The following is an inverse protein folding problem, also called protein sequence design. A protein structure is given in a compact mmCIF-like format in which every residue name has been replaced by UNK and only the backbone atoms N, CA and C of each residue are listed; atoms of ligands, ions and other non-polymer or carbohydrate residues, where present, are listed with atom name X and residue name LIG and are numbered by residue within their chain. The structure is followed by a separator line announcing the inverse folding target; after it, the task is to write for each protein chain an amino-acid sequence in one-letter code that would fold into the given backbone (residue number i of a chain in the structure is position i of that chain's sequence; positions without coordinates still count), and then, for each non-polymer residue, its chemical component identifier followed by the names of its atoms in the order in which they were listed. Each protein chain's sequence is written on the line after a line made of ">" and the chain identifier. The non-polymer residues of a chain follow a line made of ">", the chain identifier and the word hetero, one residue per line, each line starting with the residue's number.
data_IF_242339432548
#
_entry.id   IF_242339432548
#
_cell.length_a   1.000
_cell.length_b   1.000
_cell.length_c   1.000
_cell.angle_alpha   90.00
_cell.angle_beta   90.00
_cell.angle_gamma   90.00
#
_symmetry.space_group_name_H-M   'P 1'
#
loop_
_entity.id
_entity.type
_entity.pdbx_description
1 polymer ?
#
# COMPACT_ATOMS: atom_id res chain seq x y z
N UNK A 1 26.62 -0.34 1.78
CA UNK A 1 27.61 -1.53 0.78
C UNK A 1 26.55 -2.72 0.13
N UNK A 2 26.79 -2.39 -0.55
CA UNK A 2 27.36 -2.32 -2.33
C UNK A 2 26.19 -1.77 -2.93
N UNK A 3 27.03 -1.40 -3.76
CA UNK A 3 28.28 -0.76 -5.03
C UNK A 3 27.87 0.07 -6.24
N UNK A 4 28.10 1.29 -6.31
CA UNK A 4 28.23 1.82 -7.97
C UNK A 4 29.05 1.37 -8.53
N UNK A 5 28.79 0.46 -9.23
CA UNK A 5 29.70 0.62 -10.85
C UNK A 5 28.77 1.42 -11.86
N UNK A 6 28.83 2.77 -11.50
CA UNK A 6 28.96 3.57 -13.32
C UNK A 6 29.85 3.48 -13.85
N UNK A 7 30.43 2.49 -15.21
CA UNK A 7 31.09 2.01 -15.67
C UNK A 7 31.20 3.32 -16.69
N UNK A 8 32.12 4.14 -16.39
CA UNK A 8 32.39 5.23 -17.50
C UNK A 8 33.22 4.94 -18.62
N UNK A 9 32.48 4.32 -19.76
CA UNK A 9 33.17 3.97 -20.70
C UNK A 9 32.57 5.02 -21.89
N UNK A 10 33.96 6.31 -21.91
CA UNK A 10 34.25 7.24 -22.74
C UNK A 10 33.75 6.57 -24.20
N UNK A 11 32.54 6.70 -24.94
CA UNK A 11 32.56 6.74 -26.71
C UNK A 11 31.54 7.80 -27.47
N UNK A 12 32.27 8.52 -27.97
CA UNK A 12 31.63 9.44 -28.84
C UNK A 12 30.23 8.85 -29.75
N UNK A 13 29.31 9.02 -29.49
CA UNK A 13 27.91 8.67 -30.29
C UNK A 13 26.84 9.32 -29.71
N UNK A 14 26.22 9.85 -30.92
CA UNK A 14 25.13 10.85 -30.84
C UNK A 14 24.06 9.89 -30.85
N UNK A 15 23.32 8.91 -29.19
CA UNK A 15 22.39 8.73 -28.76
C UNK A 15 21.72 9.28 -27.98
N UNK A 16 20.98 9.49 -28.03
CA UNK A 16 19.54 10.43 -27.11
C UNK A 16 19.12 9.15 -26.32
N UNK A 17 19.79 8.44 -24.92
CA UNK A 17 19.13 7.37 -24.40
C UNK A 17 18.62 8.16 -23.14
N UNK A 18 17.05 8.39 -23.36
CA UNK A 18 16.24 8.46 -22.01
C UNK A 18 16.21 7.23 -20.99
N UNK A 19 17.48 7.08 -20.44
CA UNK A 19 17.43 6.43 -18.83
C UNK A 19 16.73 7.12 -18.13
N UNK A 20 15.40 7.24 -18.17
CA UNK A 20 14.74 6.94 -16.80
C UNK A 20 14.91 5.75 -15.65
N UNK A 21 15.26 6.80 -14.64
CA UNK A 21 15.50 6.09 -13.56
C UNK A 21 13.62 5.68 -12.91
N UNK A 22 12.81 5.12 -13.10
CA UNK A 22 11.61 4.74 -12.33
C UNK A 22 12.09 4.55 -10.76
N UNK A 23 11.42 5.29 -10.10
CA UNK A 23 11.41 5.59 -8.50
C UNK A 23 10.41 4.22 -8.90
N UNK A 24 10.42 3.53 -7.95
CA UNK A 24 9.43 3.06 -7.59
C UNK A 24 9.14 3.36 -6.32
N UNK A 25 7.24 3.71 -6.12
CA UNK A 25 6.59 4.11 -4.63
C UNK A 25 7.05 3.37 -3.86
N UNK A 26 7.46 3.57 -2.36
CA UNK A 26 7.55 2.84 -1.67
C UNK A 26 6.09 1.84 -1.31
N UNK A 27 5.46 0.77 -1.71
CA UNK A 27 4.46 0.12 -1.25
C UNK A 27 4.22 -1.34 -0.44
N UNK A 28 3.38 -1.19 0.26
CA UNK A 28 3.17 -2.58 0.88
C UNK A 28 1.96 -2.98 0.06
N UNK A 29 1.91 -4.25 0.52
CA UNK A 29 0.47 -5.16 -0.35
C UNK A 29 -0.32 -5.48 0.67
N UNK A 30 -1.18 -5.90 0.66
CA UNK A 30 -2.42 -6.03 1.54
C UNK A 30 -3.56 -7.26 0.82
N UNK A 31 -3.62 -7.58 1.68
CA UNK A 31 -5.07 -9.53 0.69
C UNK A 31 -6.56 -8.66 2.21
N UNK A 32 -7.16 -8.22 1.60
CA UNK A 32 -8.94 -7.36 2.15
C UNK A 32 -10.04 -8.61 1.69
N UNK A 33 -10.12 -9.23 3.20
CA UNK A 33 -11.17 -10.17 2.64
C UNK A 33 -12.50 -9.65 2.33
N UNK A 34 -13.63 -10.75 1.54
CA UNK A 34 -14.78 -10.65 1.09
C UNK A 34 -16.18 -9.91 2.01
N UNK A 35 -15.71 -9.88 3.48
CA UNK A 35 -16.10 -9.47 4.58
C UNK A 35 -16.21 -8.38 5.40
N UNK A 36 -16.67 -7.33 5.41
CA UNK A 36 -16.36 -6.37 6.46
C UNK A 36 -17.42 -7.14 8.04
N UNK A 37 -16.52 -6.59 9.07
CA UNK A 37 -17.45 -7.38 10.31
C UNK A 37 -17.15 -6.53 11.29
N UNK A 38 -18.08 -6.63 12.41
CA UNK A 38 -18.84 -5.55 13.16
C UNK A 38 -17.20 -5.45 14.11
N UNK A 39 -17.08 -4.36 14.10
CA UNK A 39 -15.84 -4.08 15.37
C UNK A 39 -16.35 -2.45 16.11
N UNK A 40 -15.55 -2.52 17.46
CA UNK A 40 -15.61 -1.49 18.30
C UNK A 40 -13.97 -0.47 17.99
N UNK A 41 -14.44 1.05 17.44
CA UNK A 41 -12.97 1.39 17.18
C UNK A 41 -13.53 3.04 18.48
N UNK A 42 -13.80 4.11 18.04
CA UNK A 42 -14.31 5.03 19.14
C UNK A 42 -15.92 4.83 19.34
N UNK A 43 -16.88 4.17 18.29
CA UNK A 43 -17.50 3.55 18.25
C UNK A 43 -18.30 2.75 17.49
N UNK A 44 -18.87 1.70 17.40
CA UNK A 44 -19.34 0.60 16.91
C UNK A 44 -19.93 0.94 15.51
N UNK A 45 -19.11 0.40 14.67
CA UNK A 45 -18.75 0.59 13.44
C UNK A 45 -18.55 -1.32 12.57
N UNK A 46 -18.52 -0.92 11.06
CA UNK A 46 -17.72 -2.03 10.17
C UNK A 46 -16.15 -1.96 9.51
N UNK A 47 -15.51 -2.93 10.26
CA UNK A 47 -13.98 -3.21 9.92
C UNK A 47 -13.69 -3.91 8.82
N UNK A 48 -12.80 -3.38 7.86
CA UNK A 48 -12.05 -4.44 7.10
C UNK A 48 -11.49 -5.78 7.70
N UNK A 49 -11.40 -6.67 6.81
CA UNK A 49 -10.43 -7.61 7.09
C UNK A 49 -9.05 -7.82 6.86
N UNK A 50 -7.76 -7.94 6.84
CA UNK A 50 -6.64 -7.56 6.58
C UNK A 50 -5.50 -8.52 6.97
N UNK A 51 -4.82 -9.23 5.92
CA UNK A 51 -3.61 -10.02 6.04
C UNK A 51 -2.10 -9.23 5.22
N UNK A 52 -1.42 -9.41 5.88
CA UNK A 52 0.17 -9.07 5.33
C UNK A 52 0.94 -9.63 4.41
N UNK A 53 0.20 -11.11 3.65
CA UNK A 53 0.80 -11.85 3.30
C UNK A 53 -0.53 -13.06 2.74
N UNK A 54 -0.25 -13.66 1.76
CA UNK A 54 -1.57 -14.75 1.09
C UNK A 54 -1.97 -15.76 2.79
N UNK A 55 -0.41 -16.38 3.04
CA UNK A 55 -0.35 -16.86 4.24
C UNK A 55 -0.92 -16.45 5.64
N UNK A 56 -0.82 -15.46 6.10
CA UNK A 56 -1.28 -14.66 6.85
C UNK A 56 -2.61 -15.22 7.14
N UNK A 57 -2.91 -14.84 9.01
CA UNK A 57 -4.23 -14.72 9.15
C UNK A 57 -4.14 -13.39 9.04
N UNK A 58 -5.94 -13.21 8.92
CA UNK A 58 -6.49 -11.55 8.72
C UNK A 58 -7.25 -11.31 10.03
N UNK A 59 -6.54 -9.91 10.03
CA UNK A 59 -6.78 -9.13 11.01
C UNK A 59 -7.67 -8.05 11.04
N UNK A 60 -8.36 -7.87 11.92
CA UNK A 60 -9.23 -6.38 11.94
C UNK A 60 -8.32 -5.00 11.68
N UNK A 61 -9.06 -4.22 10.72
CA UNK A 61 -8.29 -3.27 10.07
C UNK A 61 -9.17 -1.98 10.27
N UNK A 62 -8.81 -1.15 11.30
CA UNK A 62 -9.88 0.15 12.03
C UNK A 62 -9.79 1.44 10.88
N UNK A 63 -8.72 1.40 10.49
CA UNK A 63 -8.35 2.92 9.51
C UNK A 63 -9.57 2.35 7.91
N UNK A 64 -8.96 3.84 7.71
CA UNK A 64 -9.54 3.81 6.02
C UNK A 64 -8.19 3.81 5.08
N UNK A 65 -8.40 3.38 3.77
CA UNK A 65 -7.58 3.76 2.73
C UNK A 65 -7.86 4.27 1.80
N UNK A 66 -7.47 5.41 1.76
CA UNK A 66 -7.96 6.97 0.72
C UNK A 66 -8.02 6.32 -0.36
N UNK A 67 -8.71 6.49 -1.45
CA UNK A 67 -9.24 5.93 -2.68
C UNK A 67 -9.72 4.70 -3.00
N UNK A 68 -9.80 3.75 -2.09
CA UNK A 68 -10.20 2.09 -2.07
C UNK A 68 -11.55 1.90 -1.86
N UNK A 69 -12.71 1.68 -2.68
CA UNK A 69 -13.97 1.42 -2.47
C UNK A 69 -14.11 0.20 -2.93
N UNK A 70 -14.40 -0.14 -1.38
CA UNK A 70 -14.57 -1.38 -1.04
C UNK A 70 -16.13 -2.33 -1.80
N UNK A 71 -16.01 -3.29 -1.88
CA UNK A 71 -17.39 -3.77 -2.48
C UNK A 71 -17.54 -5.03 -1.85
N UNK A 72 -18.58 -5.45 -1.31
CA UNK A 72 -18.80 -6.56 -0.68
C UNK A 72 -19.33 -7.79 -1.61
N UNK A 73 -18.41 -8.85 -0.95
CA UNK A 73 -18.53 -10.30 -1.53
C UNK A 73 -17.12 -10.62 -2.40
N UNK A 74 -16.22 -9.16 -2.12
CA UNK A 74 -14.95 -9.65 -2.95
C UNK A 74 -13.72 -9.64 -2.41
N UNK A 75 -13.03 -10.48 -2.79
CA UNK A 75 -11.69 -10.24 -2.03
C UNK A 75 -10.95 -9.36 -3.03
N UNK A 76 -9.81 -8.86 -2.23
CA UNK A 76 -8.89 -8.18 -3.34
C UNK A 76 -7.66 -7.88 -2.98
N UNK A 77 -6.35 -8.02 -3.88
CA UNK A 77 -4.75 -8.00 -3.74
C UNK A 77 -4.58 -6.38 -3.72
N UNK A 78 -4.17 -5.66 -3.26
CA UNK A 78 -3.91 -4.26 -3.11
C UNK A 78 -2.27 -3.40 -2.68
N UNK A 79 -1.55 -2.98 -3.38
CA UNK A 79 -0.94 -2.21 -2.96
C UNK A 79 -1.30 -0.90 -2.26
N UNK A 80 -0.48 -0.42 -1.12
CA UNK A 80 -1.04 1.12 -0.49
C UNK A 80 0.13 2.06 -0.49
N UNK A 81 0.66 2.59 -0.24
CA UNK A 81 1.48 3.82 0.58
C UNK A 81 1.23 4.02 1.66
N UNK A 82 2.29 3.86 2.78
CA UNK A 82 1.73 4.27 3.90
C UNK A 82 2.15 5.37 4.22
N UNK A 83 1.98 6.23 4.63
CA UNK A 83 2.77 7.38 5.33
C UNK A 83 2.56 8.17 6.67
N UNK A 84 3.40 8.57 7.54
CA UNK A 84 3.41 9.12 8.92
C UNK A 84 2.61 10.93 9.10
N UNK A 85 1.65 10.59 9.83
CA UNK A 85 0.32 11.64 9.95
C UNK A 85 1.48 12.86 11.37
N UNK A 86 1.72 13.85 10.77
CA UNK A 86 2.35 14.57 11.78
C UNK A 86 1.11 14.94 12.88
N UNK A 87 1.67 15.05 14.22
CA UNK A 87 0.57 15.29 15.13
C UNK A 87 -1.10 15.03 14.62
N UNK A 88 -1.27 13.95 15.33
CA UNK A 88 -2.03 12.90 14.60
C UNK A 88 -3.10 13.25 15.90
N UNK A 89 -4.88 13.49 15.70
CA UNK A 89 -5.78 13.67 16.74
C UNK A 89 -5.43 12.92 18.08
N UNK A 90 -5.67 12.62 19.24
CA UNK A 90 -5.49 11.74 20.25
C UNK A 90 -5.74 9.97 19.74
N UNK A 91 -7.05 10.39 19.08
CA UNK A 91 -8.35 9.18 19.12
C UNK A 91 -8.00 9.01 17.63
N UNK A 92 -6.84 9.24 16.73
CA UNK A 92 -6.70 9.04 15.79
C UNK A 92 -5.43 8.08 15.30
N UNK A 93 -5.28 7.13 14.16
CA UNK A 93 -4.22 6.50 13.80
C UNK A 93 -3.34 7.68 12.84
N UNK A 94 -2.06 7.30 13.86
CA UNK A 94 -0.63 8.01 13.17
C UNK A 94 -0.25 7.49 11.62
N UNK A 95 -0.88 6.56 11.23
CA UNK A 95 -1.05 6.36 9.66
C UNK A 95 -2.22 6.44 8.73
N UNK A 96 -1.39 7.13 7.49
CA UNK A 96 -1.68 6.82 6.79
C UNK A 96 -1.78 6.21 5.34
N UNK A 97 -3.53 5.52 5.15
CA UNK A 97 -3.31 4.27 3.99
C UNK A 97 -3.59 5.34 2.78
N UNK A 98 -2.74 5.28 1.65
CA UNK A 98 -3.57 5.68 0.33
C UNK A 98 -3.09 4.12 -0.76
N UNK A 99 -4.35 4.23 -1.57
CA UNK A 99 -4.29 2.96 -2.67
C UNK A 99 -3.46 3.62 -3.96
N UNK A 100 -2.40 2.67 -3.87
CA UNK A 100 -1.80 2.67 -5.38
C UNK A 100 -2.70 1.94 -6.74
N UNK A 101 -2.62 0.91 -6.16
CA UNK A 101 -3.41 0.14 -7.21
C UNK A 101 -3.82 -1.16 -6.30
N UNK A 102 -4.91 -1.72 -7.51
CA UNK A 102 -5.59 -3.13 -7.49
C UNK A 102 -4.94 -4.15 -8.06
N UNK A 103 -4.26 -5.39 -7.12
CA UNK A 103 -3.49 -5.96 -7.97
C UNK A 103 -4.58 -7.41 -8.61
N UNK A 104 -5.49 -7.62 -7.34
CA UNK A 104 -6.31 -8.26 -7.45
C UNK A 104 -7.47 -8.03 -7.39
N UNK A 105 -8.91 -8.58 -7.92
CA UNK A 105 -10.08 -8.70 -7.86
C UNK A 105 -10.66 -9.96 -7.98
N UNK A 106 -11.69 -10.64 -6.61
CA UNK A 106 -11.97 -12.04 -7.18
C UNK A 106 -13.40 -11.95 -5.94
#
# INVERSE_FOLDING_TARGET
>A
MTGVVCLTLASVGLGVALTGCSESPDTTRLWIGPERVECEGVAPMMCLQVAESEDDDYRLFYDTIEGFDYQEGTSYVIDVSITEVENPPADASSLQYTLVEIVEES
#
